data_IF_376484153605
#
_entry.id   IF_376484153605
#
_cell.length_a   1.000
_cell.length_b   1.000
_cell.length_c   1.000
_cell.angle_alpha   90.00
_cell.angle_beta   90.00
_cell.angle_gamma   90.00
#
_symmetry.space_group_name_H-M   'P 1'
#
loop_
_entity.id
_entity.type
_entity.pdbx_description
1 polymer ?
#
# COMPACT_ATOMS: atom_id res chain seq x y z
N UNK A 1 7.56 -6.30 -5.07
CA UNK A 1 7.49 -5.36 -3.35
C UNK A 1 7.92 -3.89 -4.03
N UNK A 2 7.30 -3.01 -4.28
CA UNK A 2 8.30 -1.73 -4.43
C UNK A 2 8.61 -1.01 -3.05
N UNK A 3 8.35 -1.11 -1.79
CA UNK A 3 8.41 -0.43 -0.82
C UNK A 3 9.27 -1.27 -0.38
N UNK A 4 10.84 -1.42 -1.06
CA UNK A 4 11.50 -1.81 -0.06
C UNK A 4 12.45 -1.76 0.97
N UNK A 5 12.29 0.02 1.66
CA UNK A 5 12.98 0.81 2.42
C UNK A 5 12.06 1.05 3.59
N UNK A 6 10.95 0.81 3.49
CA UNK A 6 9.84 1.03 4.95
C UNK A 6 10.19 2.69 4.41
N UNK A 7 8.82 3.29 5.13
CA UNK A 7 9.19 4.48 5.34
C UNK A 7 10.17 5.56 6.27
N UNK A 8 10.87 4.65 7.17
CA UNK A 8 12.00 4.92 7.95
C UNK A 8 13.50 5.21 6.59
N UNK A 9 12.95 4.46 6.10
CA UNK A 9 13.98 3.99 4.89
C UNK A 9 13.97 4.89 3.75
N UNK A 10 12.53 5.75 3.48
CA UNK A 10 12.19 6.09 2.15
C UNK A 10 12.34 8.04 2.73
N UNK A 11 12.16 7.85 3.91
CA UNK A 11 12.02 9.26 4.86
C UNK A 11 13.48 10.59 4.40
N UNK A 12 14.56 9.81 4.46
CA UNK A 12 15.61 10.22 4.46
C UNK A 12 15.78 11.00 2.63
N UNK A 13 15.41 10.49 2.15
CA UNK A 13 15.44 10.54 0.30
C UNK A 13 14.56 11.35 -0.32
N UNK A 14 13.28 11.37 0.70
CA UNK A 14 12.18 12.27 0.78
C UNK A 14 12.58 13.75 0.88
N UNK A 15 13.66 14.11 2.64
CA UNK A 15 14.36 15.24 2.75
C UNK A 15 15.50 15.51 1.71
N UNK A 16 15.98 14.67 1.38
CA UNK A 16 17.23 14.70 -0.12
C UNK A 16 16.68 15.46 -1.48
N UNK A 17 15.97 15.32 -1.99
CA UNK A 17 14.83 15.61 -2.64
C UNK A 17 14.07 16.69 -2.25
N UNK A 18 13.85 17.16 -1.18
CA UNK A 18 12.82 18.07 -0.84
C UNK A 18 14.06 19.13 -0.67
N UNK A 19 15.47 19.21 -0.07
CA UNK A 19 16.18 20.32 0.06
C UNK A 19 16.59 20.18 -1.61
N UNK A 20 16.92 19.65 -2.88
CA UNK A 20 17.37 20.05 -3.78
C UNK A 20 16.07 21.35 -4.35
N UNK A 21 14.97 20.83 -4.28
CA UNK A 21 13.42 21.57 -4.61
C UNK A 21 13.58 23.01 -3.73
N UNK A 22 13.75 23.33 -2.53
CA UNK A 22 14.05 24.05 -1.99
C UNK A 22 15.41 25.11 -2.47
N UNK A 23 16.47 24.66 -3.11
CA UNK A 23 17.50 25.49 -4.19
C UNK A 23 17.20 25.70 -5.78
N UNK A 24 16.13 24.83 -6.18
CA UNK A 24 15.80 24.66 -7.37
C UNK A 24 14.10 23.98 -7.66
N UNK A 25 13.93 25.41 -7.10
CA UNK A 25 12.13 24.98 -6.96
C UNK A 25 11.49 24.95 -8.54
N UNK A 26 12.22 25.16 -9.60
CA UNK A 26 11.95 25.39 -11.11
C UNK A 26 11.80 23.87 -11.27
N UNK A 27 12.48 22.57 -11.18
CA UNK A 27 13.02 21.36 -11.48
C UNK A 27 11.66 20.39 -11.17
N UNK A 28 10.61 20.89 -9.89
CA UNK A 28 9.71 19.99 -9.73
C UNK A 28 9.03 19.52 -11.37
N UNK A 29 8.91 20.68 -12.14
CA UNK A 29 8.22 20.03 -12.92
C UNK A 29 8.94 19.14 -14.10
N UNK A 30 10.58 19.09 -14.01
CA UNK A 30 11.40 19.30 -15.10
C UNK A 30 11.64 17.11 -14.25
N UNK A 31 11.58 16.93 -13.32
CA UNK A 31 11.63 15.90 -12.38
C UNK A 31 10.14 14.89 -12.64
N UNK A 32 9.21 15.82 -13.17
CA UNK A 32 7.99 15.59 -13.43
C UNK A 32 7.45 14.26 -12.04
N UNK A 33 7.65 14.91 -10.91
CA UNK A 33 6.88 14.70 -9.81
C UNK A 33 5.34 14.83 -9.50
N UNK A 34 4.75 15.67 -9.90
CA UNK A 34 3.70 15.50 -10.01
C UNK A 34 2.87 14.67 -11.67
N UNK A 35 3.51 14.25 -12.27
CA UNK A 35 3.66 13.85 -13.65
C UNK A 35 3.91 14.72 -14.72
N UNK A 36 3.36 14.17 -16.15
CA UNK A 36 2.85 13.39 -16.26
C UNK A 36 3.25 12.00 -15.93
N UNK A 37 1.93 11.40 -16.07
CA UNK A 37 2.45 9.53 -15.48
C UNK A 37 2.02 8.48 -17.00
N UNK A 38 3.63 8.66 -17.69
CA UNK A 38 3.42 8.10 -18.90
C UNK A 38 3.99 7.50 -18.59
N UNK A 39 4.86 6.32 -20.15
CA UNK A 39 5.66 5.31 -20.22
C UNK A 39 6.98 5.58 -19.52
N UNK A 40 7.45 6.72 -19.97
CA UNK A 40 8.76 6.80 -19.19
C UNK A 40 8.50 6.66 -17.92
N UNK A 41 7.86 7.34 -17.23
CA UNK A 41 7.51 7.51 -15.47
C UNK A 41 7.55 5.58 -15.26
N UNK A 42 6.80 5.34 -16.28
CA UNK A 42 6.41 3.45 -15.63
C UNK A 42 7.87 3.15 -15.95
N UNK A 43 8.86 3.28 -16.76
CA UNK A 43 10.34 2.68 -16.81
C UNK A 43 11.52 2.92 -15.38
N UNK A 44 11.17 4.40 -15.44
CA UNK A 44 11.99 4.61 -13.80
C UNK A 44 11.47 3.97 -12.71
N UNK A 45 10.21 3.60 -13.05
CA UNK A 45 9.70 2.29 -11.78
C UNK A 45 10.23 1.40 -11.71
N UNK A 46 10.85 0.58 -12.75
CA UNK A 46 11.33 -0.75 -13.23
C UNK A 46 12.78 -0.54 -12.22
N UNK A 47 13.15 0.04 -12.20
CA UNK A 47 14.64 0.52 -11.69
C UNK A 47 14.72 -0.35 -10.26
N UNK A 48 15.75 -1.59 -10.49
CA UNK A 48 15.22 -2.12 -8.76
C UNK A 48 16.63 -2.14 -8.07
N UNK A 49 17.47 -1.36 -8.44
CA UNK A 49 18.80 -0.80 -7.88
C UNK A 49 18.77 -0.85 -6.18
N UNK A 50 19.29 -1.25 -5.71
CA UNK A 50 19.14 -1.50 -3.77
C UNK A 50 19.76 -0.60 -3.22
N UNK A 51 21.26 -0.08 -3.72
CA UNK A 51 22.24 0.70 -3.30
C UNK A 51 22.07 2.37 -3.60
N UNK A 52 22.17 2.79 -2.52
CA UNK A 52 22.18 4.30 -2.46
C UNK A 52 23.31 5.06 -3.23
N UNK A 53 23.39 5.53 -4.08
CA UNK A 53 25.03 6.40 -5.08
C UNK A 53 24.68 7.33 -4.58
N UNK A 54 23.69 8.25 -3.88
CA UNK A 54 24.23 9.35 -3.44
C UNK A 54 22.73 10.29 -4.09
N UNK A 55 22.72 9.83 -5.31
CA UNK A 55 21.79 10.96 -6.00
C UNK A 55 20.47 11.18 -6.08
N UNK A 56 20.54 12.62 -6.08
CA UNK A 56 19.17 12.77 -6.43
C UNK A 56 17.54 11.95 -7.22
N UNK A 57 18.56 11.23 -8.61
CA UNK A 57 17.75 10.50 -9.43
C UNK A 57 17.64 8.96 -8.48
N UNK A 58 18.15 8.57 -7.92
CA UNK A 58 17.88 7.18 -6.69
C UNK A 58 16.74 8.08 -5.88
N UNK A 59 16.96 8.72 -5.26
CA UNK A 59 16.51 9.25 -4.24
C UNK A 59 14.48 9.60 -4.58
N UNK A 60 14.41 10.08 -6.12
CA UNK A 60 13.58 10.49 -6.43
C UNK A 60 12.54 9.02 -6.95
N UNK A 61 13.29 8.32 -7.67
CA UNK A 61 12.86 6.89 -8.16
C UNK A 61 12.54 6.20 -6.83
N UNK A 62 13.12 5.97 -5.82
CA UNK A 62 12.37 5.71 -4.53
C UNK A 62 11.46 5.98 -3.71
N UNK A 63 11.16 7.55 -3.85
CA UNK A 63 10.03 7.94 -3.54
C UNK A 63 8.67 7.78 -4.42
N UNK A 64 9.12 7.76 -5.77
CA UNK A 64 7.91 7.10 -6.91
C UNK A 64 7.40 6.14 -6.58
N UNK A 65 8.40 4.74 -6.51
CA UNK A 65 7.64 3.74 -6.25
C UNK A 65 7.72 3.61 -4.63
N UNK A 66 7.91 4.44 -3.89
CA UNK A 66 6.79 4.53 -2.21
C UNK A 66 5.48 4.72 -2.85
N UNK A 67 5.43 5.87 -3.32
CA UNK A 67 3.63 6.45 -3.73
C UNK A 67 2.98 5.35 -4.15
N UNK A 68 3.77 4.65 -5.41
CA UNK A 68 3.11 3.36 -6.31
C UNK A 68 2.54 2.89 -5.03
N UNK A 69 3.79 2.21 -4.30
CA UNK A 69 3.19 1.13 -2.90
C UNK A 69 2.55 1.63 -2.35
N UNK A 70 2.10 2.61 -2.04
CA UNK A 70 1.45 3.54 -0.79
C UNK A 70 -0.23 2.87 -1.61
N UNK A 71 -0.31 3.71 -2.86
CA UNK A 71 -1.62 3.41 -3.77
C UNK A 71 -2.02 2.10 -3.58
N UNK A 72 -1.07 1.05 -4.13
CA UNK A 72 -1.42 -0.24 -4.06
C UNK A 72 -1.71 -0.83 -2.30
N UNK A 73 -1.23 -0.27 -1.42
CA UNK A 73 -1.55 -0.93 -0.14
C UNK A 73 -2.96 -0.43 0.60
N UNK A 74 -3.34 0.42 -0.14
CA UNK A 74 -4.44 1.75 -0.08
C UNK A 74 -5.48 1.37 -0.94
N UNK A 75 -5.36 0.35 -2.26
CA UNK A 75 -6.57 0.04 -3.14
C UNK A 75 -7.72 -0.53 -2.53
N UNK A 76 -8.47 -0.48 -3.48
CA UNK A 76 -10.12 -1.51 -3.25
C UNK A 76 -10.07 -2.98 -4.05
N UNK A 77 -10.04 -3.86 -3.72
CA UNK A 77 -10.54 -5.16 -4.66
C UNK A 77 -12.65 -5.56 -4.52
N UNK A 78 -12.56 -5.20 -5.83
CA UNK A 78 -14.42 -5.77 -5.93
C UNK A 78 -14.58 -6.99 -6.70
N UNK A 79 -15.44 -7.97 -6.01
CA UNK A 79 -15.52 -9.18 -6.60
C UNK A 79 -17.30 -8.98 -6.47
N UNK A 80 -17.21 -9.61 -8.34
CA UNK A 80 -18.52 -9.52 -8.87
C UNK A 80 -19.06 -10.71 -8.90
N UNK A 81 -20.08 -11.85 -8.50
CA UNK A 81 -20.38 -12.48 -8.46
C UNK A 81 -22.12 -12.72 -9.55
N UNK A 82 -22.47 -13.33 -10.33
CA UNK A 82 -23.51 -13.31 -11.13
C UNK A 82 -24.04 -14.63 -11.38
N UNK A 83 -24.75 -15.43 -10.71
CA UNK A 83 -25.75 -16.97 -11.06
C UNK A 83 -25.59 -16.77 -12.82
N UNK A 84 -24.99 -18.00 -13.33
CA UNK A 84 -25.14 -18.85 -13.96
C UNK A 84 -26.17 -19.83 -14.72
N UNK A 85 -27.03 -20.17 -15.76
CA UNK A 85 -27.60 -21.45 -16.12
C UNK A 85 -26.59 -22.01 -16.75
N UNK A 86 -27.01 -23.27 -16.94
CA UNK A 86 -26.44 -24.74 -17.56
C UNK A 86 -26.08 -24.45 -18.85
N UNK A 87 -26.84 -23.75 -19.73
CA UNK A 87 -27.15 -23.48 -21.46
C UNK A 87 -25.88 -22.62 -22.09
N UNK A 88 -25.63 -21.21 -20.82
CA UNK A 88 -25.28 -20.05 -21.53
C UNK A 88 -23.83 -19.84 -21.40
N UNK A 89 -23.22 -21.13 -21.29
CA UNK A 89 -21.65 -21.10 -20.76
C UNK A 89 -20.55 -20.74 -22.19
N UNK A 90 -20.49 -19.84 -22.39
CA UNK A 90 -19.57 -19.34 -23.48
C UNK A 90 -18.61 -20.21 -22.59
N UNK A 91 -17.52 -20.50 -23.25
CA UNK A 91 -16.04 -21.22 -23.11
C UNK A 91 -15.24 -19.51 -22.35
N UNK A 92 -15.92 -18.67 -22.39
CA UNK A 92 -14.72 -17.60 -21.84
C UNK A 92 -14.49 -17.08 -20.74
N UNK A 93 -15.29 -17.10 -19.67
CA UNK A 93 -15.71 -16.49 -18.23
C UNK A 93 -15.37 -17.26 -17.13
N UNK A 94 -14.48 -17.34 -16.27
CA UNK A 94 -14.10 -18.20 -14.75
C UNK A 94 -15.18 -18.05 -14.00
N UNK A 95 -15.75 -19.86 -13.77
CA UNK A 95 -16.91 -20.10 -13.72
C UNK A 95 -15.90 -20.58 -11.78
N UNK A 96 -17.13 -20.31 -10.52
CA UNK A 96 -16.92 -20.45 -9.63
C UNK A 96 -18.02 -22.04 -9.35
N UNK A 97 -17.64 -23.13 -8.77
CA UNK A 97 -18.72 -24.13 -9.01
C UNK A 97 -18.62 -23.90 -7.01
N UNK A 98 -20.09 -24.57 -6.54
CA UNK A 98 -20.48 -24.38 -5.05
C UNK A 98 -21.22 -25.58 -5.55
N UNK A 99 -21.24 -26.50 -4.22
CA UNK A 99 -22.65 -27.53 -3.98
C UNK A 99 -23.55 -27.27 -4.71
N UNK A 100 -24.15 -26.03 -4.87
CA UNK A 100 -25.60 -25.95 -5.46
C UNK A 100 -25.91 -25.02 -5.94
N UNK A 101 -24.55 -23.94 -6.66
CA UNK A 101 -24.85 -22.83 -7.46
C UNK A 101 -23.98 -22.51 -8.22
N UNK A 102 -23.65 -22.61 -9.29
CA UNK A 102 -23.13 -21.80 -10.29
C UNK A 102 -23.03 -20.60 -10.48
N UNK A 103 -21.45 -19.44 -10.07
CA UNK A 103 -21.58 -18.04 -10.72
C UNK A 103 -20.49 -18.18 -11.27
N UNK A 104 -20.51 -16.82 -12.22
CA UNK A 104 -19.47 -16.48 -13.24
C UNK A 104 -19.26 -15.01 -12.42
N UNK A 105 -17.96 -14.97 -12.16
CA UNK A 105 -17.20 -13.78 -11.24
C UNK A 105 -16.55 -13.20 -12.35
N UNK A 106 -16.31 -11.90 -11.82
CA UNK A 106 -15.50 -10.47 -12.32
C UNK A 106 -14.76 -10.18 -11.05
N UNK A 107 -13.08 -9.97 -11.35
CA UNK A 107 -12.58 -9.06 -10.02
C UNK A 107 -12.01 -8.21 -10.72
N UNK A 108 -12.14 -6.83 -9.81
CA UNK A 108 -11.37 -5.22 -10.30
C UNK A 108 -10.88 -4.41 -9.25
N UNK A 109 -9.49 -3.92 -9.06
CA UNK A 109 -9.02 -3.35 -8.51
C UNK A 109 -9.47 -1.69 -8.75
N UNK A 110 -10.07 -1.24 -7.70
CA UNK A 110 -10.56 0.12 -7.78
C UNK A 110 -9.21 1.51 -6.63
N UNK A 111 -9.70 2.40 -6.45
CA UNK A 111 -9.00 3.40 -5.47
C UNK A 111 -7.50 3.59 -6.13
N UNK A 112 -7.20 3.62 -7.73
CA UNK A 112 -5.85 3.10 -8.00
C UNK A 112 -4.99 4.95 -7.91
N UNK A 113 -5.67 6.28 -7.46
CA UNK A 113 -5.10 7.56 -7.18
C UNK A 113 -3.80 7.48 -7.06
N UNK A 114 -2.72 7.68 -7.58
CA UNK A 114 -1.53 7.77 -7.04
C UNK A 114 -1.68 9.01 -6.04
N UNK A 115 -1.14 8.36 -4.64
CA UNK A 115 -0.90 9.30 -3.47
C UNK A 115 0.03 10.24 -3.83
N UNK A 116 -0.16 11.57 -3.26
CA UNK A 116 0.54 12.69 -3.53
C UNK A 116 1.62 12.57 -2.53
N UNK A 117 2.83 13.62 -3.29
CA UNK A 117 4.41 13.53 -2.73
C UNK A 117 3.97 14.23 -1.71
N UNK A 118 3.58 15.33 -1.16
CA UNK A 118 3.41 15.72 0.40
C UNK A 118 2.81 14.73 1.16
N UNK A 119 2.48 13.66 0.97
CA UNK A 119 1.71 13.12 2.11
C UNK A 119 2.76 12.20 2.43
N UNK A 120 4.35 11.98 2.18
CA UNK A 120 4.74 11.19 2.95
C UNK A 120 5.49 11.61 4.28
N UNK A 121 5.51 12.93 4.58
CA UNK A 121 5.75 13.59 5.54
C UNK A 121 4.65 13.13 6.57
N UNK A 122 3.32 12.99 6.23
CA UNK A 122 2.28 12.74 7.03
C UNK A 122 2.46 11.15 7.62
N UNK A 123 3.17 10.51 6.50
CA UNK A 123 3.16 8.87 6.78
C UNK A 123 4.54 8.65 7.68
N UNK A 124 5.31 9.13 7.48
CA UNK A 124 6.65 8.80 8.69
C UNK A 124 5.87 9.72 9.89
N UNK A 125 5.22 10.34 10.75
CA UNK A 125 4.82 10.47 11.18
C UNK A 125 3.71 9.56 11.91
N UNK A 126 3.14 9.77 11.18
CA UNK A 126 1.54 8.24 11.62
C UNK A 126 2.43 7.21 11.79
N UNK A 127 3.07 6.69 11.07
CA UNK A 127 4.03 5.21 11.27
C UNK A 127 4.73 5.15 12.88
N UNK A 128 4.99 6.45 12.68
CA UNK A 128 5.96 6.35 14.09
C UNK A 128 4.70 6.65 15.59
N UNK A 129 3.93 7.64 15.46
CA UNK A 129 2.99 7.24 16.04
C UNK A 129 2.07 5.91 16.25
N UNK A 130 2.01 4.92 15.17
CA UNK A 130 1.07 3.41 15.40
C UNK A 130 2.53 2.76 15.84
N UNK A 131 3.42 3.09 15.43
CA UNK A 131 4.68 2.16 16.42
C UNK A 131 4.89 2.08 17.75
N UNK A 132 5.11 3.66 18.14
CA UNK A 132 5.24 3.79 19.27
C UNK A 132 4.18 3.78 20.15
N UNK A 133 2.28 3.77 19.86
CA UNK A 133 1.76 3.45 20.96
C UNK A 133 1.37 1.77 20.50
N UNK A 134 0.93 1.20 19.92
CA UNK A 134 1.10 -0.49 20.03
C UNK A 134 2.41 -0.72 21.14
N UNK A 135 3.91 -0.40 20.75
CA UNK A 135 5.00 -0.85 21.87
C UNK A 135 4.26 -0.34 23.27
N UNK A 136 3.95 0.55 22.97
CA UNK A 136 3.84 1.56 24.80
C UNK A 136 2.24 0.39 25.12
N UNK A 137 1.31 0.11 24.25
CA UNK A 137 0.85 -0.89 24.80
C UNK A 137 0.28 -2.06 24.87
N UNK A 138 1.82 -3.16 24.06
CA UNK A 138 2.11 -4.69 24.48
C UNK A 138 3.22 -4.51 25.85
N UNK A 139 4.03 -3.25 26.00
CA UNK A 139 4.92 -3.27 27.18
C UNK A 139 3.95 -3.28 28.34
N UNK A 140 2.69 -2.54 28.75
CA UNK A 140 1.71 -2.40 29.55
C UNK A 140 1.26 -3.32 30.03
N UNK A 141 1.19 -4.20 28.82
CA UNK A 141 0.19 -5.55 28.70
C UNK A 141 1.24 -6.53 29.46
N UNK A 142 2.41 -6.74 29.26
CA UNK A 142 3.19 -7.55 29.76
C UNK A 142 3.14 -7.45 30.87
N UNK A 143 4.16 -5.89 31.58
CA UNK A 143 3.86 -5.58 32.72
C UNK A 143 2.44 -5.89 33.65
N UNK A 144 1.15 -5.92 32.87
CA UNK A 144 0.31 -6.07 33.18
C UNK A 144 -0.31 -7.99 33.39
N UNK A 145 0.55 -8.58 32.83
CA UNK A 145 0.21 -9.93 32.21
C UNK A 145 0.60 -10.80 33.21
N UNK A 146 2.42 -10.04 33.46
CA UNK A 146 2.65 -10.47 35.24
C UNK A 146 1.81 -10.37 36.18
N UNK A 147 0.90 -9.43 36.56
CA UNK A 147 -0.02 -9.87 36.87
C UNK A 147 -1.33 -10.45 36.69
N UNK A 148 -1.86 -10.55 35.35
CA UNK A 148 -2.78 -10.92 35.13
C UNK A 148 -2.56 -12.56 34.44
N UNK A 149 -1.91 -13.34 34.61
CA UNK A 149 -1.81 -15.08 34.21
C UNK A 149 -3.52 -15.44 35.13
N UNK A 150 -4.42 -15.11 35.23
CA UNK A 150 -5.64 -15.03 35.77
C UNK A 150 -6.95 -14.48 35.06
N UNK A 151 -6.83 -13.94 33.94
CA UNK A 151 -8.02 -14.01 32.94
C UNK A 151 -8.59 -13.93 31.44
N UNK A 152 -8.93 -14.86 31.36
CA UNK A 152 -9.14 -15.55 30.17
C UNK A 152 -9.14 -14.47 28.42
N UNK A 153 -9.00 -15.26 27.63
CA UNK A 153 -8.88 -15.08 26.18
C UNK A 153 -10.22 -14.79 25.88
N UNK A 154 -10.36 -13.70 25.33
CA UNK A 154 -11.84 -13.19 24.29
C UNK A 154 -11.73 -13.58 22.98
N UNK A 155 -11.87 -14.55 22.15
CA UNK A 155 -11.85 -15.25 20.74
C UNK A 155 -13.05 -14.13 19.76
N UNK A 156 -12.15 -13.40 19.08
CA UNK A 156 -12.79 -12.38 18.38
C UNK A 156 -13.08 -13.53 16.80
N UNK A 157 -14.62 -13.50 16.95
CA UNK A 157 -15.29 -14.94 16.09
C UNK A 157 -15.77 -13.88 14.80
N UNK A 158 -15.53 -13.79 13.58
CA UNK A 158 -16.46 -13.18 12.48
C UNK A 158 -18.00 -13.70 12.33
N UNK A 159 -18.55 -13.09 12.87
CA UNK A 159 -20.16 -13.14 12.54
C UNK A 159 -20.71 -12.63 11.27
N UNK A 160 -20.83 -13.70 10.33
CA UNK A 160 -21.85 -12.97 8.77
C UNK A 160 -23.10 -13.73 9.48
N UNK A 161 -23.73 -12.28 9.15
CA UNK A 161 -25.65 -12.73 9.00
C UNK A 161 -25.67 -13.56 8.37
N UNK A 162 -26.77 -14.52 8.38
CA UNK A 162 -27.39 -15.58 7.64
C UNK A 162 -28.64 -15.02 6.92
N UNK A 163 -28.58 -14.26 5.64
CA UNK A 163 -29.99 -14.01 5.29
C UNK A 163 -30.87 -15.50 4.93
#
# INVERSE_FOLDING_TARGET
MLDTLDIEGVYPLYNRVEQYLEEFPKERNVLQIDGPYNESFYEKLLDRSSEDDGTIAYALTKVQQYRVAMTAKDCSIMIVLSPCQQDECSEQRPVVLTSKSRFTFSVSVLDLDLKPYESIRHQYKLDGKIVNYYQKRTQAKDDSVMSNLLKENEDCTLVLHKM
#
